data_IF_036248649970
#
_entry.id   IF_036248649970
#
_cell.length_a   1.000
_cell.length_b   1.000
_cell.length_c   1.000
_cell.angle_alpha   90.00
_cell.angle_beta   90.00
_cell.angle_gamma   90.00
#
_symmetry.space_group_name_H-M   'P 1'
#
loop_
_entity.id
_entity.type
_entity.pdbx_description
1 polymer ?
#
# COMPACT_ATOMS: atom_id res chain seq x y z
N UNK A 1 -1.02 65.95 -17.53
CA UNK A 1 -1.70 65.79 -16.42
C UNK A 1 -0.88 64.88 -16.15
N UNK A 2 0.45 64.96 -14.91
CA UNK A 2 1.38 63.79 -14.37
C UNK A 2 0.43 63.32 -12.95
N UNK A 3 0.55 62.02 -13.29
CA UNK A 3 0.79 61.49 -11.76
C UNK A 3 1.79 60.11 -11.48
N UNK A 4 2.83 60.52 -11.45
CA UNK A 4 3.55 59.63 -11.12
C UNK A 4 3.48 59.11 -9.62
N UNK A 5 2.61 57.86 -9.43
CA UNK A 5 3.31 57.04 -7.78
C UNK A 5 3.92 55.79 -8.07
N UNK A 6 5.57 55.82 -8.17
CA UNK A 6 5.95 55.27 -7.68
C UNK A 6 5.41 54.04 -6.30
N UNK A 7 5.39 52.79 -6.27
CA UNK A 7 5.36 51.77 -5.03
C UNK A 7 5.43 50.19 -5.75
N UNK A 8 6.78 49.92 -5.17
CA UNK A 8 7.13 48.57 -5.28
C UNK A 8 6.90 47.05 -6.19
N UNK A 9 7.80 47.13 -6.97
CA UNK A 9 7.72 45.50 -7.50
C UNK A 9 7.67 44.54 -6.13
N UNK A 10 6.50 43.85 -5.76
CA UNK A 10 6.66 42.46 -5.26
C UNK A 10 6.14 41.40 -6.06
N UNK A 11 7.08 40.92 -7.31
CA UNK A 11 7.26 39.16 -7.58
C UNK A 11 7.10 38.61 -5.88
N UNK A 12 5.82 38.55 -5.86
CA UNK A 12 5.57 36.98 -5.71
C UNK A 12 5.96 35.68 -5.85
N UNK A 13 6.87 35.38 -6.43
CA UNK A 13 7.55 34.03 -6.57
C UNK A 13 7.23 32.97 -5.58
N UNK A 14 5.91 32.69 -5.20
CA UNK A 14 5.45 31.59 -4.55
C UNK A 14 6.49 30.13 -5.18
N UNK A 15 7.51 30.09 -5.13
CA UNK A 15 8.18 29.10 -4.80
C UNK A 15 7.83 27.54 -3.76
N UNK A 16 6.57 27.93 -3.86
CA UNK A 16 6.10 26.30 -2.99
C UNK A 16 7.32 25.65 -3.53
N UNK A 17 8.81 25.50 -3.00
CA UNK A 17 9.12 23.80 -2.87
C UNK A 17 8.16 23.26 -2.20
N UNK A 18 7.33 22.71 -3.00
CA UNK A 18 6.52 21.22 -3.15
C UNK A 18 7.95 20.38 -2.81
N UNK A 19 8.90 20.25 -1.88
CA UNK A 19 9.89 18.93 -1.69
C UNK A 19 9.07 18.14 -3.12
N UNK A 20 9.94 17.97 -4.38
CA UNK A 20 9.82 16.74 -5.01
C UNK A 20 10.08 15.62 -3.80
N UNK A 21 9.07 14.87 -3.29
CA UNK A 21 9.00 14.10 -2.03
C UNK A 21 10.28 13.10 -2.77
N UNK A 22 11.72 12.80 -2.33
CA UNK A 22 12.61 12.07 -2.50
C UNK A 22 11.99 10.80 -2.96
N UNK A 23 12.44 9.88 -3.52
CA UNK A 23 12.22 8.83 -3.43
C UNK A 23 12.69 8.25 -2.33
N UNK A 24 11.97 8.58 -1.54
CA UNK A 24 12.06 8.29 0.22
C UNK A 24 12.46 6.39 -0.27
N UNK A 25 13.61 6.03 -0.25
CA UNK A 25 14.19 4.38 -0.48
C UNK A 25 13.49 4.18 0.54
N UNK A 26 12.21 3.67 0.66
CA UNK A 26 11.60 3.11 2.33
C UNK A 26 11.88 1.39 1.82
N UNK A 27 12.79 1.06 1.48
CA UNK A 27 12.63 -0.77 1.61
C UNK A 27 12.27 -1.29 3.04
N UNK A 28 10.73 -1.41 2.25
CA UNK A 28 10.15 -2.33 3.98
C UNK A 28 10.49 -3.96 4.27
N UNK A 29 10.99 -4.03 5.61
CA UNK A 29 11.51 -5.39 5.79
C UNK A 29 10.39 -6.23 5.63
N UNK A 30 10.66 -7.87 5.21
CA UNK A 30 9.51 -8.44 5.22
C UNK A 30 8.83 -8.70 6.62
N UNK A 31 9.75 -8.79 7.83
CA UNK A 31 9.12 -9.24 8.80
C UNK A 31 8.31 -8.56 9.96
N UNK A 32 8.88 -6.91 8.99
CA UNK A 32 7.14 -5.94 9.59
C UNK A 32 5.96 -6.37 8.93
N UNK A 33 5.91 -7.13 7.75
CA UNK A 33 4.85 -7.12 7.20
C UNK A 33 3.89 -9.11 7.51
N UNK A 34 5.31 -10.14 7.51
CA UNK A 34 4.73 -10.74 7.71
C UNK A 34 4.22 -11.60 9.15
N UNK A 35 3.38 -12.89 9.11
CA UNK A 35 3.18 -13.06 10.70
C UNK A 35 2.22 -12.37 11.45
N UNK A 36 1.45 -11.94 10.80
CA UNK A 36 0.26 -11.09 11.19
C UNK A 36 -1.32 -10.93 10.50
N UNK A 37 -2.28 -10.82 10.61
CA UNK A 37 -3.30 -10.42 10.37
C UNK A 37 -4.03 -9.23 10.11
N UNK A 38 -3.90 -8.75 8.59
CA UNK A 38 -4.15 -7.20 8.60
C UNK A 38 -5.64 -7.06 8.05
N UNK A 39 -6.27 -6.58 8.94
CA UNK A 39 -7.80 -6.59 8.28
C UNK A 39 -8.41 -5.67 7.51
N UNK A 40 -8.99 -5.29 6.78
CA UNK A 40 -9.34 -4.09 6.00
C UNK A 40 -10.10 -3.27 6.52
N UNK A 41 -9.40 -1.74 7.10
CA UNK A 41 -10.37 -0.87 7.67
C UNK A 41 -10.70 -0.09 6.84
N UNK A 42 -11.91 0.29 6.89
CA UNK A 42 -12.62 1.69 6.17
C UNK A 42 -13.07 3.11 6.86
N UNK A 43 -13.19 4.48 6.57
CA UNK A 43 -13.24 5.17 6.97
C UNK A 43 -15.23 4.92 8.07
N UNK A 44 -14.90 5.75 8.80
CA UNK A 44 -15.94 5.53 10.00
C UNK A 44 -17.11 6.15 8.90
N UNK A 45 -18.26 5.75 9.13
CA UNK A 45 -19.92 5.65 8.51
C UNK A 45 -19.56 4.58 7.11
N UNK A 46 -18.81 4.36 6.57
CA UNK A 46 -19.41 3.24 5.59
C UNK A 46 -19.47 2.27 5.79
N UNK A 47 -19.74 1.34 7.55
CA UNK A 47 -20.24 0.57 7.74
C UNK A 47 -21.60 0.44 8.05
N UNK A 48 -22.21 -0.57 7.22
CA UNK A 48 -22.84 -1.51 7.15
C UNK A 48 -23.61 -3.26 6.93
N UNK A 49 -22.46 -3.33 6.06
CA UNK A 49 -22.56 -4.38 5.71
C UNK A 49 -21.20 -5.29 4.45
N UNK A 50 -20.43 -4.71 4.77
CA UNK A 50 -19.05 -5.56 4.20
C UNK A 50 -18.31 -6.65 5.12
N UNK A 51 -18.32 -8.03 4.84
CA UNK A 51 -17.94 -9.08 5.87
C UNK A 51 -16.42 -8.15 6.21
N UNK A 52 -16.25 -9.10 7.50
CA UNK A 52 -15.06 -8.94 7.99
C UNK A 52 -13.79 -9.71 6.85
N UNK A 53 -12.72 -9.04 6.47
CA UNK A 53 -11.64 -9.52 5.57
C UNK A 53 -10.35 -8.81 5.91
N UNK A 54 -9.18 -9.70 5.31
CA UNK A 54 -8.12 -9.18 5.54
C UNK A 54 -7.25 -10.05 4.48
N UNK A 55 -5.93 -10.20 5.20
CA UNK A 55 -4.38 -10.63 4.44
C UNK A 55 -4.10 -11.24 5.33
N UNK A 56 -3.27 -11.97 5.47
CA UNK A 56 -2.06 -12.10 5.99
C UNK A 56 -0.45 -12.65 5.05
N UNK A 57 0.86 -12.01 5.46
CA UNK A 57 1.78 -12.31 4.95
C UNK A 57 2.77 -13.85 5.45
N UNK A 58 3.12 -14.59 4.44
CA UNK A 58 4.06 -15.64 5.18
C UNK A 58 5.34 -15.51 4.04
N UNK A 59 6.17 -16.40 4.48
CA UNK A 59 7.04 -16.41 3.30
C UNK A 59 6.79 -16.67 1.94
N UNK A 60 6.43 -16.14 1.02
CA UNK A 60 6.39 -16.18 -0.35
C UNK A 60 5.04 -16.85 -0.82
N UNK A 61 4.23 -16.87 0.25
CA UNK A 61 2.62 -16.80 0.29
C UNK A 61 1.85 -15.33 1.04
N UNK A 62 0.85 -15.06 0.19
CA UNK A 62 -0.19 -14.04 0.56
C UNK A 62 -1.46 -14.52 0.68
N UNK A 63 -1.63 -15.12 1.89
CA UNK A 63 -3.29 -15.70 2.07
C UNK A 63 -4.04 -14.52 2.59
N UNK A 64 -5.24 -14.53 1.47
CA UNK A 64 -6.50 -13.42 1.57
C UNK A 64 -7.71 -13.87 2.54
N UNK A 65 -8.14 -13.69 3.15
CA UNK A 65 -9.23 -14.20 4.17
C UNK A 65 -10.70 -13.20 3.99
N UNK A 66 -11.72 -13.95 4.41
CA UNK A 66 -13.30 -13.25 4.39
C UNK A 66 -13.78 -14.16 5.73
N UNK A 67 -14.37 -13.49 6.74
CA UNK A 67 -15.43 -14.45 7.25
C UNK A 67 -16.59 -13.97 6.31
N UNK A 68 -17.56 -15.82 6.00
CA UNK A 68 -19.28 -15.77 5.98
C UNK A 68 -19.57 -16.50 7.10
N UNK A 69 -20.44 -15.96 7.40
CA UNK A 69 -21.50 -16.36 8.59
C UNK A 69 -20.38 -17.59 10.02
N UNK A 70 -19.51 -16.65 9.93
CA UNK A 70 -18.25 -16.80 11.13
C UNK A 70 -17.00 -17.58 10.82
N UNK A 71 -17.16 -18.36 9.41
CA UNK A 71 -16.21 -19.21 9.24
C UNK A 71 -15.12 -18.38 8.29
N UNK A 72 -13.85 -18.74 8.80
CA UNK A 72 -13.22 -17.88 7.90
C UNK A 72 -12.36 -18.75 6.46
N UNK A 73 -13.10 -17.74 5.36
CA UNK A 73 -12.83 -18.80 4.23
C UNK A 73 -11.25 -17.99 3.43
N UNK A 74 -10.44 -18.75 3.08
CA UNK A 74 -8.96 -18.48 2.88
C UNK A 74 -8.52 -18.90 1.36
N UNK A 75 -7.66 -18.19 0.72
CA UNK A 75 -7.17 -17.98 -0.38
C UNK A 75 -5.40 -17.50 -0.42
N UNK A 76 -4.59 -18.46 -0.59
CA UNK A 76 -3.27 -17.86 -0.92
C UNK A 76 -2.77 -17.77 -2.34
N UNK A 77 -2.24 -16.78 -2.39
CA UNK A 77 -1.22 -16.79 -3.90
C UNK A 77 0.21 -16.13 -3.64
N UNK A 78 1.07 -16.65 -4.36
CA UNK A 78 2.71 -16.50 -4.52
C UNK A 78 2.85 -14.85 -4.65
N UNK A 79 4.00 -14.56 -3.89
CA UNK A 79 4.03 -12.88 -3.44
C UNK A 79 5.67 -13.38 -3.41
N UNK A 80 6.20 -11.76 -3.70
CA UNK A 80 7.69 -11.31 -3.08
C UNK A 80 7.24 -9.73 -2.80
N UNK A 81 8.37 -9.49 -2.25
CA UNK A 81 8.99 -7.70 -1.94
C UNK A 81 9.89 -7.35 -2.83
N UNK A 82 9.40 -6.55 -3.92
CA UNK A 82 10.72 -5.81 -4.81
C UNK A 82 10.60 -4.35 -4.24
N UNK A 83 12.00 -3.63 -4.87
CA UNK A 83 12.04 -2.49 -4.49
C UNK A 83 11.77 -2.07 -5.70
N UNK A 84 11.22 -1.80 -6.74
CA UNK A 84 10.81 -2.01 -8.07
C UNK A 84 9.67 -2.61 -8.55
N UNK A 85 8.58 -1.33 -9.57
CA UNK A 85 7.17 -2.08 -9.85
C UNK A 85 7.08 -2.86 -10.60
N UNK A 86 7.85 -4.35 -10.72
CA UNK A 86 7.61 -5.33 -11.51
C UNK A 86 6.43 -5.72 -12.62
N UNK A 87 6.91 -5.47 -13.89
CA UNK A 87 5.63 -5.53 -14.90
C UNK A 87 5.80 -6.93 -14.47
N UNK A 88 6.45 -7.93 -14.21
CA UNK A 88 6.48 -9.24 -14.86
C UNK A 88 6.71 -9.72 -13.53
N UNK A 89 6.07 -11.40 -13.37
CA UNK A 89 6.43 -11.86 -11.86
C UNK A 89 7.49 -12.71 -12.24
N UNK A 90 8.58 -12.62 -10.52
CA UNK A 90 9.81 -13.33 -10.83
C UNK A 90 9.45 -14.28 -9.91
N UNK A 91 9.39 -15.80 -10.49
CA UNK A 91 9.69 -16.66 -9.48
C UNK A 91 10.79 -16.85 -8.34
N UNK A 92 11.96 -16.37 -9.12
CA UNK A 92 12.71 -16.63 -8.46
C UNK A 92 12.95 -15.66 -7.18
N UNK A 93 12.38 -14.91 -7.03
CA UNK A 93 12.28 -13.94 -5.38
C UNK A 93 11.32 -14.04 -4.71
N UNK A 94 10.20 -15.50 -5.48
CA UNK A 94 9.15 -16.07 -4.43
C UNK A 94 9.95 -16.32 -2.78
N UNK A 95 9.39 -16.28 -1.16
CA UNK A 95 10.49 -16.10 -0.33
C UNK A 95 11.52 -16.04 -0.17
N UNK A 96 12.13 -15.62 -1.51
CA UNK A 96 13.55 -15.37 -1.15
C UNK A 96 13.85 -13.69 -0.84
N UNK A 97 13.06 -12.93 -1.46
CA UNK A 97 13.08 -11.11 -1.51
C UNK A 97 12.81 -10.75 -0.03
N UNK A 98 13.47 -10.39 0.78
CA UNK A 98 13.41 -10.15 2.38
C UNK A 98 12.95 -8.93 2.29
N UNK A 99 13.18 -7.94 1.34
CA UNK A 99 13.08 -6.29 1.21
C UNK A 99 12.10 -5.39 0.11
N UNK A 100 11.66 -4.69 0.13
CA UNK A 100 11.18 -3.73 -1.05
C UNK A 100 10.12 -2.90 -0.75
N UNK A 101 9.61 -2.19 -1.29
CA UNK A 101 8.66 -0.99 -1.29
C UNK A 101 7.37 -1.25 -2.16
N UNK A 102 7.45 -2.49 -2.91
CA UNK A 102 6.09 -2.67 -3.81
C UNK A 102 5.97 -4.54 -3.39
N UNK A 103 4.50 -5.01 -3.39
CA UNK A 103 4.21 -6.06 -3.10
C UNK A 103 3.40 -6.88 -4.63
N UNK A 104 4.26 -7.99 -4.87
CA UNK A 104 3.85 -8.32 -6.38
C UNK A 104 3.76 -9.74 -6.27
N UNK A 105 2.39 -10.03 -6.60
CA UNK A 105 1.68 -11.19 -6.23
C UNK A 105 0.89 -11.69 -8.00
N UNK A 106 1.07 -12.74 -8.08
CA UNK A 106 0.15 -13.32 -8.78
C UNK A 106 -0.82 -14.17 -8.87
N UNK A 107 -2.14 -13.55 -9.61
CA UNK A 107 -3.29 -13.94 -9.41
C UNK A 107 -3.58 -15.36 -10.57
N UNK A 108 -4.81 -16.30 -9.44
CA UNK A 108 -5.27 -17.59 -10.29
C UNK A 108 -5.05 -17.36 -11.71
N UNK A 109 -5.54 -16.01 -12.36
CA UNK A 109 -5.64 -16.38 -13.46
C UNK A 109 -4.61 -15.67 -14.50
N UNK A 110 -3.48 -15.58 -13.91
CA UNK A 110 -2.22 -15.53 -14.41
C UNK A 110 -1.99 -13.70 -14.69
N UNK A 111 -3.17 -13.21 -14.15
CA UNK A 111 -2.47 -11.44 -14.05
C UNK A 111 -1.52 -11.35 -13.41
N UNK A 112 -0.87 -10.50 -12.93
CA UNK A 112 0.23 -9.80 -12.12
C UNK A 112 -0.36 -8.56 -11.51
N UNK A 113 -0.42 -8.48 -10.22
CA UNK A 113 -0.77 -6.89 -9.44
C UNK A 113 0.20 -6.74 -8.76
N UNK A 114 0.57 -5.42 -8.41
CA UNK A 114 1.50 -4.82 -7.78
C UNK A 114 1.19 -3.43 -7.06
N UNK A 115 1.10 -3.70 -6.24
CA UNK A 115 0.84 -2.72 -4.80
C UNK A 115 2.12 -1.69 -4.26
N UNK A 116 2.24 -0.12 -3.83
CA UNK A 116 2.89 -0.15 -3.34
C UNK A 116 2.68 0.23 -1.84
N UNK A 117 3.73 -0.24 -0.96
CA UNK A 117 3.46 0.02 0.52
C UNK A 117 3.50 1.44 0.49
N UNK A 118 2.64 2.26 0.97
CA UNK A 118 2.65 3.61 1.59
C UNK A 118 3.00 4.32 2.83
N UNK A 119 2.85 3.25 3.83
CA UNK A 119 2.77 3.35 5.33
C UNK A 119 3.12 1.90 6.04
N UNK A 120 4.23 1.48 6.56
CA UNK A 120 4.24 0.41 7.31
C UNK A 120 4.69 0.32 8.87
N UNK A 121 3.85 0.50 9.60
CA UNK A 121 4.38 -0.11 11.43
C UNK A 121 3.72 -0.92 11.90
N UNK A 122 4.16 -1.84 13.15
CA UNK A 122 3.59 -2.55 13.88
C UNK A 122 1.96 -2.71 13.66
N UNK A 123 1.46 -2.23 13.57
CA UNK A 123 0.33 -2.12 13.59
C UNK A 123 -0.90 -1.56 12.12
N UNK A 124 -0.46 -0.80 11.82
CA UNK A 124 -1.08 0.00 10.39
C UNK A 124 -0.10 -0.02 9.09
N UNK A 125 -1.07 -0.71 7.74
CA UNK A 125 -0.39 -0.67 6.85
C UNK A 125 -1.35 -0.37 5.58
N UNK A 126 -0.64 0.55 5.05
CA UNK A 126 -1.30 1.20 3.67
C UNK A 126 -0.76 1.07 2.60
N UNK A 127 -1.73 0.44 1.83
CA UNK A 127 -1.13 -0.02 0.81
C UNK A 127 -2.13 0.84 -0.94
N UNK A 128 -1.26 1.28 -1.10
CA UNK A 128 -1.57 1.72 -3.02
C UNK A 128 -1.58 0.76 -4.15
N UNK A 129 -2.56 0.20 -4.60
CA UNK A 129 -3.07 -0.43 -6.17
C UNK A 129 -1.98 0.50 -7.01
N UNK A 130 -1.24 0.01 -7.85
CA UNK A 130 -0.83 0.78 -8.77
C UNK A 130 -1.90 0.46 -10.07
N UNK A 131 -2.39 -0.28 -10.29
CA UNK A 131 -3.78 -0.24 -11.06
C UNK A 131 -4.89 0.46 -11.21
N UNK A 132 -5.35 0.80 -10.15
CA UNK A 132 -6.05 2.03 -10.32
C UNK A 132 -6.16 2.95 -9.15
N UNK A 133 -5.26 3.25 -8.86
CA UNK A 133 -4.65 4.05 -7.57
C UNK A 133 -5.02 4.22 -6.79
N UNK A 134 -6.08 3.25 -5.82
CA UNK A 134 -6.63 3.21 -4.77
C UNK A 134 -5.65 2.76 -3.76
N UNK A 135 -6.07 3.66 -2.34
CA UNK A 135 -5.37 3.21 -1.35
C UNK A 135 -6.42 2.16 -0.25
N UNK A 136 -5.63 1.72 0.38
CA UNK A 136 -6.40 0.52 1.68
C UNK A 136 -5.71 0.55 2.78
N UNK A 137 -6.06 0.94 4.06
CA UNK A 137 -5.95 0.84 5.18
C UNK A 137 -5.90 -0.33 5.55
N UNK A 138 -5.09 -0.61 6.28
CA UNK A 138 -4.76 -2.01 7.32
C UNK A 138 -4.49 -2.07 8.79
N UNK A 139 -5.52 -3.07 9.52
CA UNK A 139 -4.99 -2.67 11.29
C UNK A 139 -4.80 -4.39 11.86
N UNK A 140 -3.89 -4.41 12.57
CA UNK A 140 -3.57 -5.42 13.04
C UNK A 140 -5.38 -6.00 13.82
N UNK A 141 -5.59 -4.79 14.30
CA UNK A 141 -6.80 -5.22 14.93
C UNK A 141 -7.98 -5.99 14.40
N UNK A 142 -8.75 -6.70 14.92
CA UNK A 142 -9.95 -7.35 13.73
C UNK A 142 -10.86 -5.92 14.32
N UNK A 143 -12.01 -5.54 13.21
CA UNK A 143 -13.21 -5.11 13.38
C UNK A 143 -14.12 -5.67 14.30
N UNK A 144 -14.75 -4.87 15.05
CA UNK A 144 -15.93 -5.44 15.92
C UNK A 144 -17.15 -5.80 15.33
#
# INVERSE_FOLDING_TARGET
MKYKILMSICTFVLLFNLEISGQNSYNYQANLLENRDWYLSFPAGEYCKIKCQGMRYTKGEQVSFMYIDGVKNEVGLPYYLSETPDSEFKWEKVGKSIKGRYIIFLMKNGKIKCSQIVNLTSSVLVMRSLWNNKQFTFTTKRPD
#
